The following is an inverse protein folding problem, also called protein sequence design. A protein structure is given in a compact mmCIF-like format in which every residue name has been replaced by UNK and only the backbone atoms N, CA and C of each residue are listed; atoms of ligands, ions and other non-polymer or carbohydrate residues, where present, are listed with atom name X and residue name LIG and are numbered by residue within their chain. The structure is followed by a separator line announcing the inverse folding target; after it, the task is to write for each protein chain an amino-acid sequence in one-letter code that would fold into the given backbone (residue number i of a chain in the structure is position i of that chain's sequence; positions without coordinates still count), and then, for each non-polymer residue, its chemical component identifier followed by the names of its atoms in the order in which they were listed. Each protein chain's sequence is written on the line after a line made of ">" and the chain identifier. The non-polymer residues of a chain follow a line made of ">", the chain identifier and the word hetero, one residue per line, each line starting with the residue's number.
data_IF_983606316750
#
_entry.id   IF_983606316750
#
_cell.length_a   1.000
_cell.length_b   1.000
_cell.length_c   1.000
_cell.angle_alpha   90.00
_cell.angle_beta   90.00
_cell.angle_gamma   90.00
#
_symmetry.space_group_name_H-M   'P 1'
#
loop_
_entity.id
_entity.type
_entity.pdbx_description
1 polymer ?
#
# COMPACT_ATOMS: atom_id res chain seq x y z
N UNK A 1 -33.82 34.19 -44.95
CA UNK A 1 -32.52 34.35 -44.75
C UNK A 1 -31.99 34.43 -42.86
N UNK A 2 -32.95 34.36 -42.30
CA UNK A 2 -32.90 34.22 -40.59
C UNK A 2 -32.53 33.05 -39.84
N UNK A 3 -32.96 31.43 -40.07
CA UNK A 3 -33.16 31.06 -39.56
C UNK A 3 -31.98 29.68 -39.88
N UNK A 4 -30.25 30.04 -40.92
CA UNK A 4 -29.80 29.26 -41.34
C UNK A 4 -28.89 29.15 -40.85
N UNK A 5 -28.17 30.32 -39.85
CA UNK A 5 -27.12 31.13 -39.09
C UNK A 5 -27.13 30.46 -37.77
N UNK A 6 -28.01 29.71 -37.05
CA UNK A 6 -28.13 29.00 -35.70
C UNK A 6 -27.29 27.78 -35.63
N UNK A 7 -27.83 27.24 -36.78
CA UNK A 7 -27.48 25.78 -36.78
C UNK A 7 -25.79 25.29 -36.57
N UNK A 8 -24.96 26.60 -37.58
CA UNK A 8 -23.45 25.83 -37.23
C UNK A 8 -22.69 26.46 -36.01
N UNK A 9 -23.45 26.62 -35.28
CA UNK A 9 -22.71 26.89 -34.26
C UNK A 9 -22.61 25.66 -33.03
N UNK A 10 -23.33 24.80 -33.37
CA UNK A 10 -23.44 23.44 -32.12
C UNK A 10 -22.70 22.09 -32.74
N UNK A 11 -22.06 21.92 -34.19
CA UNK A 11 -21.55 21.50 -34.64
C UNK A 11 -19.65 21.46 -34.50
N UNK A 12 -19.57 22.57 -34.02
CA UNK A 12 -18.14 23.68 -33.46
C UNK A 12 -17.43 23.29 -32.05
N UNK A 13 -18.31 22.51 -31.05
CA UNK A 13 -18.42 22.46 -29.82
C UNK A 13 -17.42 21.03 -29.71
N UNK A 14 -17.53 20.35 -30.52
CA UNK A 14 -17.82 18.73 -30.03
C UNK A 14 -16.43 18.32 -30.80
N UNK A 15 -15.68 18.08 -30.55
CA UNK A 15 -14.19 17.30 -30.33
C UNK A 15 -13.02 18.41 -29.94
N UNK A 16 -12.86 18.01 -28.90
CA UNK A 16 -11.14 18.27 -27.74
C UNK A 16 -11.42 17.77 -26.48
N UNK A 17 -12.16 16.83 -26.14
CA UNK A 17 -12.31 16.63 -24.86
C UNK A 17 -11.44 15.17 -24.87
N UNK A 18 -10.11 15.59 -24.57
CA UNK A 18 -8.54 14.66 -24.22
C UNK A 18 -9.39 14.33 -23.17
N UNK A 19 -9.51 12.78 -23.03
CA UNK A 19 -9.38 12.24 -21.77
C UNK A 19 -8.25 12.17 -21.04
N UNK A 20 -7.11 13.36 -20.22
CA UNK A 20 -6.22 12.97 -19.47
C UNK A 20 -6.57 11.36 -19.25
N UNK A 21 -5.99 10.28 -19.10
CA UNK A 21 -6.19 9.53 -18.29
C UNK A 21 -5.01 9.58 -17.39
N UNK A 22 -5.11 9.66 -15.92
CA UNK A 22 -3.79 10.03 -15.37
C UNK A 22 -2.75 8.83 -15.22
N UNK A 23 -1.71 8.85 -15.95
CA UNK A 23 -0.81 8.08 -16.11
C UNK A 23 -0.64 7.59 -14.76
N UNK A 24 -0.75 6.06 -14.43
CA UNK A 24 -0.26 6.02 -12.82
C UNK A 24 1.12 5.73 -13.45
N UNK A 25 1.84 6.56 -12.87
CA UNK A 25 3.39 6.21 -12.88
C UNK A 25 3.90 4.99 -12.15
N UNK A 26 4.30 4.21 -12.87
CA UNK A 26 5.23 3.24 -11.96
C UNK A 26 5.95 3.49 -11.38
N UNK A 27 6.26 3.31 -10.18
CA UNK A 27 7.36 3.47 -9.28
C UNK A 27 8.42 2.71 -9.63
N UNK A 28 9.37 3.48 -10.57
CA UNK A 28 10.54 3.11 -10.90
C UNK A 28 11.25 2.72 -9.59
N UNK A 29 11.58 1.25 -9.35
CA UNK A 29 12.55 0.38 -8.33
C UNK A 29 13.70 0.46 -9.30
N UNK A 30 14.39 0.86 -8.12
CA UNK A 30 16.31 1.20 -8.77
C UNK A 30 16.62 -0.28 -8.72
N UNK A 31 16.44 -0.79 -9.54
CA UNK A 31 16.60 -2.44 -9.70
C UNK A 31 18.51 -2.77 -10.19
N UNK A 32 19.11 -2.54 -9.06
CA UNK A 32 20.67 -3.13 -9.37
C UNK A 32 21.86 -1.36 -9.37
N UNK A 33 21.28 -0.92 -8.74
CA UNK A 33 21.96 0.09 -8.28
C UNK A 33 22.28 0.03 -6.55
N UNK A 34 23.67 0.03 -6.20
CA UNK A 34 24.13 0.09 -5.07
C UNK A 34 23.06 1.22 -4.26
N UNK A 35 22.36 0.75 -3.40
CA UNK A 35 21.50 1.76 -2.00
C UNK A 35 22.32 1.82 -0.86
N UNK A 36 22.77 2.96 -0.71
CA UNK A 36 23.97 3.09 0.64
C UNK A 36 22.25 3.09 1.21
N UNK A 37 22.81 1.89 2.49
CA UNK A 37 21.56 1.65 3.77
C UNK A 37 21.32 2.65 5.16
N UNK A 38 22.95 3.56 4.64
CA UNK A 38 23.19 4.22 6.09
C UNK A 38 22.20 5.45 5.58
N UNK A 39 21.48 6.07 4.60
CA UNK A 39 20.31 6.29 4.42
C UNK A 39 19.06 6.35 4.78
N UNK A 40 18.92 5.03 5.13
CA UNK A 40 17.85 4.59 5.66
C UNK A 40 18.16 4.10 7.15
N UNK A 41 19.18 4.54 7.95
CA UNK A 41 19.58 4.38 9.46
C UNK A 41 18.03 3.93 10.13
N UNK A 42 17.06 4.60 10.20
CA UNK A 42 15.85 4.08 11.16
C UNK A 42 15.36 2.90 10.83
N UNK A 43 15.35 2.49 9.50
CA UNK A 43 15.37 0.75 9.68
C UNK A 43 16.03 -0.28 10.23
N UNK A 44 17.11 0.05 10.43
CA UNK A 44 18.15 -1.14 11.34
C UNK A 44 17.25 -1.25 12.60
N UNK A 45 16.54 -0.41 12.84
CA UNK A 45 16.05 -0.77 14.34
C UNK A 45 14.95 -2.09 14.31
N UNK A 46 14.29 -1.87 13.14
CA UNK A 46 12.71 -2.94 12.81
C UNK A 46 12.98 -4.27 12.17
N UNK A 47 14.37 -4.30 11.47
CA UNK A 47 14.93 -5.12 10.22
C UNK A 47 16.16 -5.35 10.25
N UNK A 48 16.27 -6.17 9.12
CA UNK A 48 17.83 -6.51 8.61
C UNK A 48 17.96 -6.33 7.11
N UNK A 49 19.06 -5.83 6.86
CA UNK A 49 19.04 -5.82 5.63
C UNK A 49 19.68 -6.59 5.06
N UNK A 50 19.17 -7.45 3.82
CA UNK A 50 19.75 -8.45 2.82
C UNK A 50 20.02 -8.08 1.34
N UNK A 51 21.15 -8.92 1.19
CA UNK A 51 21.62 -9.01 -0.70
C UNK A 51 21.08 -10.29 -1.34
N UNK A 52 20.02 -10.07 -1.58
CA UNK A 52 19.28 -10.25 -2.64
C UNK A 52 19.85 -10.24 -3.95
N UNK A 53 20.83 -11.28 -4.89
CA UNK A 53 21.44 -11.24 -5.89
C UNK A 53 20.86 -10.75 -6.69
N UNK A 54 19.23 -10.74 -7.58
CA UNK A 54 17.83 -10.20 -8.19
C UNK A 54 17.34 -8.58 -7.82
N UNK A 55 17.80 -8.02 -6.80
CA UNK A 55 17.82 -6.74 -6.08
C UNK A 55 18.74 -5.90 -5.12
N UNK A 56 19.45 -6.60 -5.17
CA UNK A 56 20.79 -5.59 -4.38
C UNK A 56 20.58 -5.92 -2.88
N UNK A 57 20.30 -4.92 -2.48
CA UNK A 57 20.08 -4.74 -0.57
C UNK A 57 18.74 -4.33 -0.67
N UNK A 58 18.01 -5.06 -0.02
CA UNK A 58 16.78 -5.00 0.40
C UNK A 58 16.74 -5.35 1.85
N UNK A 59 15.30 -4.74 2.86
CA UNK A 59 15.45 -4.57 3.86
C UNK A 59 14.46 -5.96 4.22
N UNK A 60 14.83 -6.71 5.45
CA UNK A 60 13.31 -7.62 5.40
C UNK A 60 13.23 -7.11 7.15
N UNK A 61 11.61 -6.71 7.51
CA UNK A 61 11.44 -6.76 8.57
C UNK A 61 11.67 -7.42 9.67
N UNK A 62 11.65 -7.32 10.78
CA UNK A 62 11.71 -8.97 12.04
C UNK A 62 10.42 -9.03 12.68
N UNK A 63 9.29 -9.08 11.62
CA UNK A 63 7.49 -9.59 12.20
C UNK A 63 7.64 -10.80 12.12
N UNK A 64 6.03 -11.27 13.00
CA UNK A 64 5.77 -12.59 13.45
C UNK A 64 4.37 -12.57 12.80
N UNK A 65 4.08 -13.95 12.83
CA UNK A 65 2.77 -14.55 12.33
C UNK A 65 2.41 -13.85 11.27
N UNK A 66 1.22 -13.75 10.91
CA UNK A 66 0.63 -13.67 9.76
C UNK A 66 0.97 -12.22 9.56
N UNK A 67 1.74 -11.02 9.66
CA UNK A 67 1.76 -9.48 8.72
C UNK A 67 2.64 -9.99 7.89
N UNK A 68 2.06 -9.08 6.75
CA UNK A 68 2.38 -8.76 5.62
C UNK A 68 2.88 -6.80 5.53
N UNK A 69 3.32 -6.63 3.92
CA UNK A 69 2.71 -4.76 3.84
C UNK A 69 1.34 -4.61 3.82
N UNK A 70 1.34 -3.59 4.15
CA UNK A 70 -0.10 -2.61 3.95
C UNK A 70 -1.09 -3.59 4.82
N UNK A 71 -0.56 -4.56 6.35
CA UNK A 71 -1.98 -4.99 7.59
C UNK A 71 -2.27 -4.25 8.28
N UNK A 72 -1.27 -3.41 9.30
CA UNK A 72 -1.37 -2.84 10.53
C UNK A 72 -1.66 -1.48 10.31
N UNK A 73 -2.72 -0.91 9.86
CA UNK A 73 -3.14 0.72 9.51
C UNK A 73 -4.35 0.47 8.69
N UNK A 74 -4.51 1.41 7.87
CA UNK A 74 -6.05 1.77 7.67
C UNK A 74 -5.53 2.32 6.17
N UNK A 75 -7.07 2.35 5.48
CA UNK A 75 -6.71 3.19 3.97
C UNK A 75 -7.74 3.91 4.61
N UNK A 76 -7.13 5.45 4.21
CA UNK A 76 -8.08 6.93 4.48
C UNK A 76 -8.32 7.56 2.94
N UNK A 77 -9.09 8.22 2.56
CA UNK A 77 -9.32 8.98 1.50
C UNK A 77 -8.48 10.28 1.26
N UNK A 78 -7.43 10.47 0.74
CA UNK A 78 -7.06 11.82 0.93
C UNK A 78 -6.67 12.70 -0.21
N UNK A 79 -6.07 13.75 -0.71
CA UNK A 79 -5.89 14.41 -2.02
C UNK A 79 -5.74 13.35 -2.44
N UNK A 80 -4.86 12.38 -2.77
CA UNK A 80 -4.36 11.88 -2.99
C UNK A 80 -4.96 10.55 -3.90
N UNK A 81 -6.36 10.46 -3.25
CA UNK A 81 -6.85 8.88 -3.43
C UNK A 81 -6.85 8.47 -2.53
N UNK A 82 -6.92 7.13 -2.62
CA UNK A 82 -6.52 5.88 -1.22
C UNK A 82 -5.29 6.00 -0.95
N UNK A 83 -4.89 6.39 0.87
CA UNK A 83 -3.81 6.53 0.63
C UNK A 83 -3.53 5.56 2.08
N UNK A 84 -2.72 4.69 1.99
CA UNK A 84 -2.00 3.72 3.40
C UNK A 84 -1.90 4.57 4.38
N UNK A 85 -2.72 4.60 5.74
CA UNK A 85 -2.21 5.32 7.11
C UNK A 85 -1.52 4.17 7.73
N UNK A 86 -0.39 3.68 8.02
CA UNK A 86 0.05 2.64 8.83
C UNK A 86 0.80 3.15 10.01
N UNK A 87 0.16 2.35 11.25
CA UNK A 87 0.68 2.29 12.60
C UNK A 87 2.16 1.86 12.37
N UNK A 88 3.19 1.47 11.79
CA UNK A 88 4.14 0.73 12.27
C UNK A 88 5.34 2.19 11.93
N UNK A 89 6.08 2.05 12.73
CA UNK A 89 6.75 3.98 12.71
C UNK A 89 7.79 4.00 11.70
N UNK A 90 7.97 3.04 10.67
CA UNK A 90 8.71 3.03 9.84
C UNK A 90 7.94 3.24 8.19
N UNK A 91 6.43 3.37 8.69
CA UNK A 91 5.42 3.11 7.26
C UNK A 91 5.64 4.11 6.20
N UNK A 92 5.62 5.47 6.72
CA UNK A 92 5.68 6.77 5.78
C UNK A 92 6.97 6.41 4.75
N UNK A 93 7.61 5.36 5.15
CA UNK A 93 8.29 5.28 4.55
C UNK A 93 8.22 3.93 3.39
N UNK A 94 8.20 3.24 4.09
CA UNK A 94 8.47 1.56 3.01
C UNK A 94 7.10 1.82 2.38
N UNK A 95 5.88 2.08 2.83
CA UNK A 95 4.43 1.73 1.95
C UNK A 95 4.07 2.93 1.16
N UNK A 96 5.36 3.84 0.94
CA UNK A 96 4.69 4.76 0.04
C UNK A 96 5.92 4.91 -1.13
N UNK A 97 7.60 4.66 -0.71
CA UNK A 97 8.40 4.41 -1.53
C UNK A 97 9.03 2.87 -1.22
N UNK A 98 9.49 2.67 -3.01
CA UNK A 98 9.97 1.40 -3.42
C UNK A 98 9.10 0.43 -3.38
N UNK A 99 9.07 -0.63 -3.32
CA UNK A 99 8.24 -1.87 -3.46
C UNK A 99 8.85 -3.16 -2.85
N UNK A 100 7.85 -3.72 -2.58
CA UNK A 100 7.74 -5.18 -1.89
C UNK A 100 7.50 -6.56 -2.58
N UNK A 101 8.30 -7.77 -2.01
CA UNK A 101 8.40 -8.51 -2.88
C UNK A 101 8.35 -9.61 -1.93
N UNK A 102 8.15 -10.65 -2.14
CA UNK A 102 8.55 -12.16 -1.22
C UNK A 102 9.00 -12.92 -1.40
N UNK A 103 10.19 -12.79 -1.02
CA UNK A 103 11.41 -13.63 -1.22
C UNK A 103 11.34 -15.12 -0.17
N UNK A 104 11.25 -16.26 -1.13
CA UNK A 104 11.58 -17.60 -0.24
C UNK A 104 12.28 -18.06 0.84
N UNK A 105 13.36 -17.04 0.50
CA UNK A 105 14.11 -17.14 1.96
C UNK A 105 14.15 -16.55 3.18
N UNK A 106 13.66 -15.03 2.81
CA UNK A 106 13.53 -14.25 3.91
C UNK A 106 12.18 -13.67 3.98
N UNK A 107 10.86 -14.15 3.16
CA UNK A 107 10.08 -13.74 3.77
C UNK A 107 9.70 -12.43 3.15
N UNK A 108 8.74 -12.09 3.44
CA UNK A 108 8.58 -10.54 3.16
C UNK A 108 9.95 -9.60 2.47
N UNK A 109 10.02 -8.89 1.27
CA UNK A 109 11.22 -7.72 1.72
C UNK A 109 11.07 -6.59 1.02
N UNK A 110 11.17 -5.53 1.36
CA UNK A 110 11.37 -4.33 1.05
C UNK A 110 12.78 -3.85 0.17
N UNK A 111 12.30 -3.47 -1.42
CA UNK A 111 13.64 -2.90 -2.19
C UNK A 111 13.22 -1.31 -2.69
N UNK A 112 14.17 -0.85 -2.26
CA UNK A 112 14.29 0.64 -1.77
C UNK A 112 13.81 1.54 -3.89
N UNK A 113 13.12 2.64 -3.07
CA UNK A 113 12.66 3.37 -4.08
C UNK A 113 12.65 4.71 -3.72
N UNK A 114 12.56 5.85 -4.57
CA UNK A 114 12.11 7.23 -3.92
C UNK A 114 11.00 8.10 -5.14
N UNK A 115 9.95 7.09 -5.50
CA UNK A 115 9.50 7.57 -6.38
C UNK A 115 8.00 7.64 -5.13
N UNK A 116 7.10 8.80 -4.78
CA UNK A 116 6.15 8.59 -3.98
C UNK A 116 5.16 8.18 -4.29
N UNK A 117 4.15 6.74 -3.86
CA UNK A 117 2.62 6.61 -4.30
C UNK A 117 1.89 6.48 -2.90
N UNK A 118 0.78 6.75 -2.66
CA UNK A 118 -0.13 6.99 -1.49
C UNK A 118 -0.87 5.32 -1.58
N UNK A 119 -0.92 4.56 -2.35
CA UNK A 119 -1.22 3.00 -2.72
C UNK A 119 -0.12 2.47 -3.60
N UNK A 120 0.80 1.84 -3.33
CA UNK A 120 1.85 1.23 -4.28
C UNK A 120 1.33 -0.33 -4.43
N UNK A 121 0.48 -0.76 -4.27
CA UNK A 121 -0.29 -2.06 -4.17
C UNK A 121 -1.38 -2.42 -5.65
N UNK A 122 -1.13 -3.42 -6.00
CA UNK A 122 -2.35 -4.30 -6.81
C UNK A 122 -3.48 -4.56 -6.28
N UNK A 123 -4.47 -3.89 -6.99
CA UNK A 123 -5.75 -3.70 -6.26
C UNK A 123 -6.82 -4.81 -6.86
N UNK A 124 -7.96 -4.87 -6.19
CA UNK A 124 -8.58 -6.14 -6.32
C UNK A 124 -9.91 -6.12 -6.38
N UNK A 125 -11.21 -6.09 -6.81
CA UNK A 125 -12.75 -6.03 -6.15
C UNK A 125 -13.28 -7.15 -6.94
N UNK A 126 -14.34 -7.81 -5.94
CA UNK A 126 -15.11 -9.12 -7.05
C UNK A 126 -15.97 -9.26 -5.68
N UNK A 127 -17.06 -9.29 -6.07
CA UNK A 127 -18.54 -9.83 -5.05
C UNK A 127 -18.64 -8.48 -3.99
N UNK A 128 -18.71 -9.17 -3.00
CA UNK A 128 -18.63 -7.84 -1.81
C UNK A 128 -17.03 -7.59 -1.19
N UNK A 129 -16.31 -7.92 -1.79
CA UNK A 129 -14.79 -7.95 -1.06
C UNK A 129 -13.63 -6.88 -2.04
N UNK A 130 -13.22 -6.38 -1.02
CA UNK A 130 -11.98 -5.52 -1.57
C UNK A 130 -10.36 -6.18 -1.49
N UNK A 131 -9.60 -6.57 -2.38
CA UNK A 131 -8.05 -6.72 -1.88
C UNK A 131 -6.94 -5.52 -2.37
N UNK A 132 -6.43 -6.08 -1.74
CA UNK A 132 -4.67 -5.52 -2.35
C UNK A 132 -3.81 -6.49 -1.97
N UNK A 133 -2.24 -6.36 -2.96
CA UNK A 133 -1.19 -6.76 -2.56
C UNK A 133 -0.09 -5.70 -2.42
N UNK A 134 0.71 -6.05 -1.80
CA UNK A 134 1.97 -4.99 -2.02
C UNK A 134 2.26 -4.59 -3.63
N UNK A 135 2.43 -3.95 -4.50
CA UNK A 135 3.14 -3.63 -5.68
C UNK A 135 4.62 -4.27 -5.73
N UNK A 136 5.17 -5.52 -6.55
CA UNK A 136 5.83 -6.08 -6.71
C UNK A 136 6.85 -4.85 -7.63
N UNK A 137 8.42 -5.21 -7.50
CA UNK A 137 9.29 -4.19 -8.75
C UNK A 137 8.94 -4.67 -9.94
N UNK A 138 9.45 -3.56 -10.84
CA UNK A 138 9.02 -3.85 -12.35
C UNK A 138 9.75 -5.22 -12.92
N UNK A 139 8.44 -6.00 -13.74
CA UNK A 139 9.32 -7.30 -13.99
C UNK A 139 8.65 -8.36 -13.10
N UNK A 140 8.17 -8.18 -12.32
CA UNK A 140 7.35 -9.43 -11.30
C UNK A 140 6.00 -9.30 -11.88
N UNK A 141 5.41 -10.42 -11.37
CA UNK A 141 3.60 -10.82 -10.93
C UNK A 141 3.77 -11.15 -9.70
N UNK A 142 2.71 -10.83 -9.39
CA UNK A 142 1.91 -11.34 -8.40
C UNK A 142 1.02 -12.58 -8.98
N UNK A 143 0.99 -13.60 -7.85
CA UNK A 143 0.40 -14.57 -7.93
C UNK A 143 -1.12 -14.64 -8.28
N UNK A 144 -1.89 -15.44 -8.63
CA UNK A 144 -2.93 -15.59 -8.21
C UNK A 144 -3.77 -15.38 -6.98
N UNK A 145 -4.47 -14.31 -6.44
CA UNK A 145 -4.97 -14.68 -5.13
C UNK A 145 -5.78 -15.89 -4.99
N UNK A 146 -6.26 -16.22 -5.43
CA UNK A 146 -7.09 -17.40 -5.32
C UNK A 146 -6.38 -18.98 -5.46
N UNK A 147 -5.31 -19.05 -5.80
CA UNK A 147 -4.40 -20.06 -5.52
C UNK A 147 -4.03 -20.43 -3.47
N UNK A 148 -4.14 -21.18 -3.33
CA UNK A 148 -4.35 -21.77 -1.73
C UNK A 148 -2.88 -21.38 -1.07
N UNK A 149 -1.88 -21.45 -2.40
CA UNK A 149 -0.43 -21.39 -1.21
C UNK A 149 -0.12 -20.28 -1.73
N UNK A 150 -0.73 -18.91 -2.35
CA UNK A 150 -0.51 -17.41 -1.96
C UNK A 150 -1.53 -16.84 -1.34
N UNK A 151 -2.63 -17.43 -0.59
CA UNK A 151 -3.75 -16.38 0.06
C UNK A 151 -3.05 -15.49 0.85
N UNK A 152 -1.60 -15.74 1.95
CA UNK A 152 -1.13 -14.81 2.47
C UNK A 152 -0.44 -13.56 1.74
N UNK A 153 -0.95 -13.78 0.36
CA UNK A 153 0.19 -12.34 -0.59
C UNK A 153 -0.51 -11.30 -0.50
N UNK A 154 -1.80 -11.76 -0.80
CA UNK A 154 -2.87 -10.45 -0.72
C UNK A 154 -4.04 -10.34 0.69
N UNK A 155 -3.79 -9.21 1.04
CA UNK A 155 -5.07 -8.74 2.34
C UNK A 155 -6.76 -8.51 1.57
N UNK A 156 -7.48 -9.78 2.05
CA UNK A 156 -8.91 -9.50 1.33
C UNK A 156 -9.96 -9.07 2.72
N UNK A 157 -10.66 -7.93 2.37
CA UNK A 157 -12.03 -7.77 3.76
C UNK A 157 -13.24 -7.00 2.99
N UNK A 158 -14.41 -7.41 3.72
CA UNK A 158 -15.54 -7.48 3.11
C UNK A 158 -15.38 -5.93 2.81
N UNK A 159 -16.00 -5.42 1.99
CA UNK A 159 -16.05 -3.95 1.51
C UNK A 159 -16.70 -3.25 2.37
N UNK A 160 -17.57 -3.46 3.62
CA UNK A 160 -18.21 -2.60 4.53
C UNK A 160 -17.24 -2.03 5.77
N UNK A 161 -16.00 -3.07 5.65
CA UNK A 161 -14.87 -2.75 6.44
C UNK A 161 -13.80 -2.65 5.69
N UNK A 162 -13.63 -2.02 3.89
CA UNK A 162 -12.33 -1.65 3.99
C UNK A 162 -11.39 -0.36 4.76
N UNK A 163 -12.36 0.67 4.91
CA UNK A 163 -12.04 1.84 5.32
C UNK A 163 -12.43 1.90 6.68
N UNK A 164 -12.08 0.69 7.68
CA UNK A 164 -12.27 0.95 9.17
C UNK A 164 -10.54 0.79 9.72
N UNK A 165 -10.75 1.49 10.89
CA UNK A 165 -9.26 1.63 11.85
C UNK A 165 -8.54 -0.06 12.10
N UNK A 166 -7.89 0.27 11.73
CA UNK A 166 -7.14 -1.41 11.94
C UNK A 166 -7.21 -2.41 10.74
N UNK A 167 -7.31 -2.50 9.69
CA UNK A 167 -7.73 -3.38 8.80
C UNK A 167 -7.12 -4.72 8.53
N UNK A 168 -6.36 -5.19 9.70
CA UNK A 168 -6.17 -6.50 10.11
C UNK A 168 -7.19 -7.06 11.02
N UNK A 169 -7.70 -6.42 11.65
CA UNK A 169 -8.79 -6.78 12.66
C UNK A 169 -9.93 -7.73 11.20
N UNK A 170 -10.22 -7.12 10.55
CA UNK A 170 -11.11 -7.84 9.48
C UNK A 170 -10.78 -8.43 8.46
N UNK A 171 -9.42 -8.49 8.17
CA UNK A 171 -8.69 -9.38 7.19
C UNK A 171 -9.14 -10.68 7.28
N UNK A 172 -9.45 -11.18 5.95
CA UNK A 172 -10.34 -12.44 5.95
C UNK A 172 -9.00 -13.79 5.41
N UNK A 173 -8.48 -14.33 6.77
CA UNK A 173 -7.53 -15.48 6.43
C UNK A 173 -8.14 -16.58 5.02
N UNK A 174 -8.89 -16.44 5.27
CA UNK A 174 -9.51 -17.48 4.28
C UNK A 174 -10.19 -16.46 2.76
N UNK A 175 -9.80 -15.90 2.26
CA UNK A 175 -10.58 -15.54 1.33
C UNK A 175 -11.81 -16.13 0.49
N UNK A 176 -13.19 -15.85 0.43
CA UNK A 176 -14.53 -16.67 -0.31
C UNK A 176 -13.73 -16.00 -1.83
N UNK A 177 -14.13 -17.21 -2.91
CA UNK A 177 -13.52 -17.63 -4.34
C UNK A 177 -14.64 -16.49 -5.02
N UNK A 178 -14.79 -15.58 -5.68
CA UNK A 178 -15.63 -14.59 -6.17
C UNK A 178 -17.01 -15.93 -7.42
N UNK A 179 -17.83 -15.60 -6.66
CA UNK A 179 -19.41 -16.03 -7.48
C UNK A 179 -18.88 -16.12 -8.98
N UNK A 180 -18.40 -15.29 -10.02
CA UNK A 180 -17.93 -15.72 -11.36
C UNK A 180 -16.89 -14.52 -11.38
N UNK A 181 -15.90 -15.77 -11.93
CA UNK A 181 -14.12 -15.26 -12.36
C UNK A 181 -14.70 -13.64 -13.08
N UNK A 182 -15.66 -13.49 -13.78
CA UNK A 182 -15.84 -12.25 -14.67
C UNK A 182 -15.92 -11.38 -13.51
N UNK A 183 -16.73 -11.48 -12.26
CA UNK A 183 -16.94 -9.99 -11.56
C UNK A 183 -15.70 -9.75 -11.28
N UNK A 184 -14.11 -10.06 -10.64
CA UNK A 184 -12.77 -9.58 -10.78
C UNK A 184 -12.77 -8.04 -11.39
N UNK A 185 -12.25 -7.80 -10.59
CA UNK A 185 -11.85 -6.05 -11.66
C UNK A 185 -10.41 -5.77 -10.90
N UNK A 186 -9.29 -5.41 -11.59
CA UNK A 186 -7.76 -5.26 -11.31
C UNK A 186 -7.87 -3.65 -11.02
N UNK A 187 -8.41 -2.91 -10.03
CA UNK A 187 -9.03 -1.51 -10.01
C UNK A 187 -8.78 -1.09 -9.14
N UNK A 188 -8.78 -0.26 -8.06
CA UNK A 188 -8.75 0.14 -7.09
C UNK A 188 -10.84 0.75 -6.63
N UNK A 189 -11.01 0.86 -5.23
CA UNK A 189 -12.19 0.82 -4.72
C UNK A 189 -12.41 2.09 -5.24
N UNK A 190 -14.34 2.25 -5.90
CA UNK A 190 -14.21 3.53 -5.88
C UNK A 190 -15.11 3.95 -4.74
N UNK A 191 -14.93 5.35 -4.60
CA UNK A 191 -15.73 6.18 -3.23
C UNK A 191 -17.31 5.43 -3.19
N UNK A 192 -17.61 5.99 -4.32
CA UNK A 192 -19.34 5.78 -4.34
C UNK A 192 -19.62 4.50 -4.02
N UNK A 193 -18.84 3.57 -4.69
CA UNK A 193 -19.07 2.11 -4.13
C UNK A 193 -19.29 1.86 -2.27
N UNK A 194 -18.36 2.57 -1.98
CA UNK A 194 -17.76 1.95 -0.48
C UNK A 194 -18.85 2.75 0.35
N UNK A 195 -19.23 4.10 0.06
CA UNK A 195 -20.46 4.95 0.60
C UNK A 195 -21.47 4.38 0.62
N UNK A 196 -21.94 3.83 -0.81
CA UNK A 196 -23.28 3.28 -1.29
C UNK A 196 -23.52 1.81 -0.29
N UNK A 197 -22.43 1.40 0.06
CA UNK A 197 -22.69 0.05 0.97
C UNK A 197 -22.35 0.15 2.57
N UNK A 198 -21.30 0.89 2.90
CA UNK A 198 -21.44 1.64 4.27
C UNK A 198 -22.45 2.51 5.00
N UNK A 199 -22.83 3.28 3.81
CA UNK A 199 -23.58 4.54 4.17
C UNK A 199 -23.05 5.49 5.22
N UNK A 200 -21.72 5.66 5.02
CA UNK A 200 -21.03 6.37 5.54
C UNK A 200 -20.44 7.53 4.58
N UNK A 201 -20.80 8.75 4.54
CA UNK A 201 -20.38 9.56 3.23
C UNK A 201 -18.26 9.13 3.49
N UNK A 202 -17.66 9.48 2.55
CA UNK A 202 -15.94 9.65 2.60
C UNK A 202 -15.40 11.09 2.07
N UNK A 203 -15.31 11.94 3.29
CA UNK A 203 -14.85 13.04 3.54
C UNK A 203 -13.19 13.26 2.79
N UNK A 204 -12.29 13.60 1.91
CA UNK A 204 -11.60 13.67 1.47
C UNK A 204 -10.08 14.37 2.13
N UNK A 205 -9.05 13.50 3.19
CA UNK A 205 -8.29 14.62 4.29
C UNK A 205 -7.56 15.01 3.30
N UNK A 206 -7.39 16.13 3.75
CA UNK A 206 -6.09 17.00 3.40
C UNK A 206 -4.93 16.83 4.31
N UNK A 207 -3.67 16.38 3.69
CA UNK A 207 -2.73 15.92 4.26
C UNK A 207 -1.57 16.87 4.48
N UNK A 208 -1.25 17.06 5.87
CA UNK A 208 0.24 17.85 5.53
C UNK A 208 1.57 16.98 5.11
N UNK A 209 2.36 18.22 4.73
CA UNK A 209 3.89 16.84 3.74
C UNK A 209 4.89 17.80 4.79
N UNK A 210 5.84 16.92 5.10
CA UNK A 210 7.09 17.64 5.24
C UNK A 210 8.08 16.60 4.46
N UNK A 211 9.04 17.45 4.61
CA UNK A 211 10.31 17.02 3.90
C UNK A 211 11.26 16.32 4.61
N UNK A 212 11.16 14.98 4.21
CA UNK A 212 12.14 13.90 5.00
C UNK A 212 13.54 13.49 4.54
N UNK A 213 14.88 14.19 5.04
CA UNK A 213 16.32 13.70 4.10
C UNK A 213 16.80 12.34 4.15
N UNK A 214 17.18 11.72 3.17
CA UNK A 214 17.26 10.10 2.93
C UNK A 214 18.61 10.11 2.17
N UNK A 215 19.66 10.89 2.97
CA UNK A 215 21.07 10.83 1.90
C UNK A 215 21.10 11.73 1.22
N UNK A 216 21.53 11.62 -0.01
CA UNK A 216 20.98 13.34 -0.30
C UNK A 216 19.75 13.39 -1.17
N UNK A 217 18.46 12.61 -1.03
CA UNK A 217 17.23 12.95 -1.56
C UNK A 217 16.61 13.96 -0.74
N UNK A 218 15.75 13.99 -1.36
CA UNK A 218 14.31 14.65 0.23
C UNK A 218 12.85 13.98 -0.59
N UNK A 219 12.85 13.44 0.40
CA UNK A 219 11.38 12.93 0.33
C UNK A 219 10.03 13.39 1.22
N UNK A 220 8.79 13.24 0.61
CA UNK A 220 7.95 13.75 0.53
C UNK A 220 7.61 12.66 2.18
N UNK A 221 6.92 13.04 3.19
CA UNK A 221 6.53 12.19 4.65
C UNK A 221 5.42 13.04 4.98
N UNK A 222 4.25 12.30 4.54
CA UNK A 222 3.20 12.43 5.18
C UNK A 222 2.46 12.40 6.43
N UNK A 223 1.83 13.90 7.35
CA UNK A 223 1.58 14.11 8.37
C UNK A 223 0.82 13.81 8.77
N UNK A 224 0.34 13.07 9.85
CA UNK A 224 -1.19 12.96 10.44
C UNK A 224 -1.62 13.87 11.12
N UNK A 225 -2.70 14.40 10.92
CA UNK A 225 -4.05 15.14 11.84
C UNK A 225 -3.69 14.30 13.19
N UNK A 226 -4.41 14.94 13.81
CA UNK A 226 -4.34 14.43 15.57
C UNK A 226 -5.13 13.66 15.36
N UNK A 227 -6.38 13.10 14.47
CA UNK A 227 -7.15 11.56 14.65
C UNK A 227 -6.25 10.52 14.11
N UNK A 228 -5.87 10.68 13.33
CA UNK A 228 -4.88 9.73 12.50
C UNK A 228 -3.62 9.31 14.05
N UNK A 229 -3.00 10.21 14.09
CA UNK A 229 -2.13 10.27 14.96
C UNK A 229 -2.53 9.84 16.93
N UNK A 230 -3.78 10.08 16.59
CA UNK A 230 -4.64 9.00 18.14
C UNK A 230 -4.70 7.50 17.73
N UNK A 231 -5.21 7.80 16.85
CA UNK A 231 -5.08 5.87 16.04
C UNK A 231 -4.06 5.17 16.10
N UNK A 232 -2.50 5.76 15.65
CA UNK A 232 -1.74 5.22 15.71
C UNK A 232 -1.06 4.75 16.82
N UNK A 233 -1.14 6.12 17.56
CA UNK A 233 -0.82 6.05 19.02
C UNK A 233 -1.31 4.80 20.11
N UNK A 234 -2.77 4.49 19.96
CA UNK A 234 -3.38 3.23 20.41
C UNK A 234 -3.01 2.07 19.94
N UNK A 235 -3.07 1.69 18.74
CA UNK A 235 -1.89 0.86 17.95
C UNK A 235 -1.26 0.08 18.35
N UNK A 236 -0.05 1.08 18.84
CA UNK A 236 1.11 1.37 18.79
C UNK A 236 1.93 0.32 19.64
N UNK A 237 1.29 -0.55 20.57
CA UNK A 237 1.73 -1.39 21.86
C UNK A 237 1.47 -2.82 21.23
N UNK A 238 0.68 -2.94 20.29
CA UNK A 238 0.28 -3.99 19.78
C UNK A 238 1.06 -4.12 18.69
N UNK A 239 1.35 -3.42 17.69
CA UNK A 239 2.33 -3.14 16.66
C UNK A 239 4.08 -3.44 16.82
N UNK A 240 3.96 -2.76 18.16
CA UNK A 240 5.36 -3.10 18.67
C UNK A 240 5.66 -4.32 19.09
N UNK A 241 4.86 -5.03 19.56
CA UNK A 241 4.81 -6.69 20.12
C UNK A 241 4.87 -7.31 18.90
N UNK A 242 4.37 -7.29 17.53
CA UNK A 242 4.62 -7.66 16.67
C UNK A 242 5.93 -7.71 16.40
N UNK A 243 6.73 -6.17 15.98
CA UNK A 243 7.87 -5.83 15.49
C UNK A 243 8.98 -6.36 15.98
N UNK A 244 8.72 -6.91 17.84
CA UNK A 244 10.26 -7.03 18.55
C UNK A 244 10.60 -7.85 18.64
N UNK A 245 10.45 -8.78 18.13
CA UNK A 245 11.38 -10.41 17.98
C UNK A 245 12.47 -10.85 17.83
N UNK A 246 13.50 -9.73 17.89
CA UNK A 246 15.12 -10.13 17.89
C UNK A 246 15.37 -10.96 19.10
N UNK A 247 15.16 -12.31 19.09
CA UNK A 247 15.35 -13.11 20.03
C UNK A 247 16.05 -12.58 21.48
N UNK A 248 15.27 -12.93 22.39
CA UNK A 248 16.11 -13.34 23.79
C UNK A 248 17.26 -14.21 23.51
N UNK A 249 18.00 -14.05 24.02
CA UNK A 249 19.25 -15.54 24.10
C UNK A 249 18.24 -16.38 25.10
N UNK A 250 18.40 -17.76 24.81
CA UNK A 250 18.31 -19.28 25.48
C UNK A 250 18.70 -18.52 26.56
N UNK A 251 18.14 -19.00 28.15
CA UNK A 251 19.06 -19.29 29.05
C UNK A 251 19.98 -20.36 28.59
N UNK A 252 21.40 -20.49 28.95
CA UNK A 252 22.51 -20.87 29.07
C UNK A 252 22.17 -21.58 30.04
N UNK A 253 21.60 -22.63 30.58
CA UNK A 253 21.39 -23.48 31.36
C UNK A 253 22.75 -24.37 30.84
N UNK A 254 23.58 -24.30 31.51
CA UNK A 254 24.71 -25.64 32.06
C UNK A 254 23.90 -27.02 32.66
N UNK A 255 24.22 -27.55 32.19
CA UNK A 255 25.44 -28.74 32.42
C UNK A 255 25.40 -29.51 31.72
#
# INVERSE_FOLDING_TARGET
>A
MRTLIRILWVLLLGLLFTVSTPTVTQAKAVVGATVDTRNFSMLAEFGNWRNVPRFGQVWAPAMRGDWRPFFYGEWVYADDGWTWDSYEPYGWLVYHYGNWVYDPSFGWVWVPGYDYSPAPVDWVTYDDYIGWAPLPPPGFALPDLFAPQFATVFTVVPVNDFDRDDVARVALRKPPAPSNRASVRKAKPDTQMIEKVTHRKIEPLKLNHEQAKIGEKTLRKDVPNDEMAKRTEQHRAEVREKLKMKQEPKPQHGF
#
